data_IF_819198491932
#
_entry.id   IF_819198491932
#
_cell.length_a   1.000
_cell.length_b   1.000
_cell.length_c   1.000
_cell.angle_alpha   90.00
_cell.angle_beta   90.00
_cell.angle_gamma   90.00
#
_symmetry.space_group_name_H-M   'P 1'
#
loop_
_entity.id
_entity.type
_entity.pdbx_description
1 polymer ?
#
# COMPACT_ATOMS: atom_id res chain seq x y z
N UNK A 1 -9.11 17.00 -4.64
CA UNK A 1 -9.92 16.34 -3.14
C UNK A 1 -11.23 16.32 -3.03
N UNK A 2 -11.91 15.21 -3.26
CA UNK A 2 -13.36 15.03 -3.34
C UNK A 2 -13.67 13.99 -2.56
N UNK A 3 -14.53 14.20 -1.55
CA UNK A 3 -15.01 13.62 -0.09
C UNK A 3 -16.42 13.02 -0.47
N UNK A 4 -16.90 11.82 -1.17
CA UNK A 4 -17.99 11.17 -1.53
C UNK A 4 -18.53 10.51 0.29
N UNK A 5 -19.91 10.75 0.23
CA UNK A 5 -20.57 10.83 1.25
C UNK A 5 -21.27 9.13 1.07
N UNK A 6 -20.63 8.16 1.43
CA UNK A 6 -21.21 6.75 1.85
C UNK A 6 -22.05 6.73 2.84
N UNK A 7 -22.93 5.88 3.32
CA UNK A 7 -23.86 5.75 3.67
C UNK A 7 -24.20 5.38 5.25
N UNK A 8 -22.87 5.65 5.71
CA UNK A 8 -22.00 5.61 7.12
C UNK A 8 -21.31 7.00 7.75
N UNK A 9 -21.56 7.10 9.10
CA UNK A 9 -20.63 7.94 9.90
C UNK A 9 -19.01 7.54 9.33
N UNK A 10 -18.31 6.79 8.15
CA UNK A 10 -17.18 6.05 7.97
C UNK A 10 -16.43 7.41 7.25
N UNK A 11 -15.65 8.24 7.87
CA UNK A 11 -14.62 9.11 6.94
C UNK A 11 -13.96 8.42 5.96
N UNK A 12 -13.50 8.59 5.01
CA UNK A 12 -12.90 7.73 3.44
C UNK A 12 -12.01 8.53 3.08
N UNK A 13 -10.83 8.26 2.87
CA UNK A 13 -10.26 9.23 2.88
C UNK A 13 -9.11 8.53 0.99
N UNK A 14 -9.11 9.29 0.01
CA UNK A 14 -8.66 8.87 -1.24
C UNK A 14 -7.21 9.10 -1.26
N UNK A 15 -5.96 8.55 -1.11
CA UNK A 15 -4.75 8.57 -0.93
C UNK A 15 -3.75 8.16 -2.18
N UNK A 16 -2.83 8.73 -2.87
CA UNK A 16 -1.93 7.86 -3.30
C UNK A 16 -0.32 7.77 -2.72
N UNK A 17 0.44 7.73 -3.69
CA UNK A 17 1.84 7.39 -3.28
C UNK A 17 2.37 9.24 -2.73
N UNK A 18 3.42 9.08 -2.22
CA UNK A 18 4.06 10.26 -1.53
C UNK A 18 2.82 10.69 -0.37
N UNK A 19 1.83 10.53 -0.30
CA UNK A 19 1.14 11.10 0.55
C UNK A 19 1.07 10.07 1.90
N UNK A 20 0.82 10.47 3.01
CA UNK A 20 0.61 10.14 4.28
C UNK A 20 -0.39 10.07 5.02
N UNK A 21 -1.39 8.73 5.85
CA UNK A 21 -2.04 8.85 6.50
C UNK A 21 -1.58 8.95 8.12
N UNK A 22 -2.43 9.46 8.83
CA UNK A 22 -2.02 9.28 10.60
C UNK A 22 -3.14 8.46 11.08
N UNK A 23 -2.69 7.35 12.07
CA UNK A 23 -3.94 6.75 12.78
C UNK A 23 -3.37 7.07 13.99
N UNK A 24 -3.94 7.49 14.83
CA UNK A 24 -3.52 8.40 16.40
C UNK A 24 -1.78 8.87 16.06
N UNK A 25 -0.53 8.64 16.49
CA UNK A 25 0.08 8.69 16.33
C UNK A 25 1.22 7.86 15.65
N UNK A 26 0.99 6.94 14.54
CA UNK A 26 1.26 6.90 13.69
C UNK A 26 0.95 7.08 12.48
N UNK A 27 2.13 7.22 11.71
CA UNK A 27 2.51 8.17 10.39
C UNK A 27 2.17 6.29 9.31
N UNK A 28 1.22 6.71 8.81
CA UNK A 28 1.26 5.59 7.35
C UNK A 28 1.58 6.17 5.94
N UNK A 29 2.92 6.05 5.52
CA UNK A 29 3.20 6.82 4.23
C UNK A 29 2.60 5.28 2.82
N UNK A 30 1.85 6.01 2.20
CA UNK A 30 1.31 5.86 1.03
C UNK A 30 2.77 5.32 -0.29
N UNK A 31 2.93 4.14 -0.68
CA UNK A 31 3.91 3.72 -1.48
C UNK A 31 3.13 3.44 -2.77
N UNK A 32 1.73 3.03 -3.03
CA UNK A 32 1.10 2.93 -4.17
C UNK A 32 -0.73 2.92 -3.68
N UNK A 33 -1.23 3.47 -4.78
CA UNK A 33 -1.06 3.54 -5.71
C UNK A 33 -0.18 5.02 -6.32
N UNK A 34 -0.31 4.91 -7.43
CA UNK A 34 0.75 6.30 -7.74
C UNK A 34 -0.43 7.02 -8.95
N UNK A 35 -0.48 8.44 -9.02
CA UNK A 35 -1.81 8.89 -8.80
C UNK A 35 -1.57 8.85 -10.78
N UNK A 36 -2.59 8.82 -11.52
CA UNK A 36 -2.83 8.53 -12.93
C UNK A 36 -2.39 7.13 -13.66
N UNK A 37 -2.21 6.28 -12.70
CA UNK A 37 -1.80 4.55 -13.42
C UNK A 37 -2.79 3.86 -12.45
N UNK A 38 -3.61 3.81 -12.96
CA UNK A 38 -4.55 3.00 -13.28
C UNK A 38 -4.25 1.39 -14.13
N UNK A 39 -4.02 0.10 -13.29
CA UNK A 39 -3.52 -0.98 -13.58
C UNK A 39 -5.09 -1.60 -13.85
N UNK A 40 -6.08 -1.17 -14.30
CA UNK A 40 -7.08 -1.93 -14.42
C UNK A 40 -7.87 -3.23 -14.04
N UNK A 41 -7.05 -3.56 -12.56
CA UNK A 41 -6.98 -4.47 -11.88
C UNK A 41 -7.26 -3.99 -10.38
N UNK A 42 -8.71 -3.96 -9.73
CA UNK A 42 -8.56 -3.54 -8.19
C UNK A 42 -7.74 -3.77 -7.41
N UNK A 43 -7.22 -5.40 -7.63
CA UNK A 43 -5.70 -6.01 -6.88
C UNK A 43 -4.85 -5.14 -6.97
N UNK A 44 -4.51 -4.72 -8.25
CA UNK A 44 -2.88 -3.74 -8.67
C UNK A 44 -3.36 -2.69 -8.47
N UNK A 45 -4.50 -2.01 -7.86
CA UNK A 45 -4.84 -0.95 -6.99
C UNK A 45 -4.67 -0.78 -6.03
N UNK A 46 -4.20 -1.76 -5.31
CA UNK A 46 -4.41 -1.85 -3.75
C UNK A 46 -3.39 -1.12 -3.26
N UNK A 47 -3.83 -0.67 -2.13
CA UNK A 47 -3.12 0.12 -0.91
C UNK A 47 -1.52 -0.20 -0.31
N UNK A 48 -0.57 0.47 -1.08
CA UNK A 48 0.71 -0.26 0.07
C UNK A 48 1.22 1.01 0.90
N UNK A 49 0.97 -0.03 1.82
CA UNK A 49 1.67 1.24 3.02
C UNK A 49 2.78 0.74 3.55
N UNK A 50 4.21 1.99 3.89
CA UNK A 50 5.04 1.83 5.15
C UNK A 50 4.72 2.74 6.60
N UNK A 51 5.17 2.08 6.97
CA UNK A 51 4.92 2.53 8.37
C UNK A 51 6.06 1.85 9.53
N UNK A 52 6.35 3.02 10.33
CA UNK A 52 7.61 2.73 11.96
C UNK A 52 6.69 2.01 12.66
N UNK A 53 6.76 0.76 13.76
CA UNK A 53 5.24 0.53 14.59
C UNK A 53 6.38 -0.19 15.63
N UNK A 54 6.21 0.20 17.02
CA UNK A 54 6.69 -0.50 17.64
C UNK A 54 8.71 -0.84 17.49
N UNK A 55 9.08 0.63 17.20
CA UNK A 55 10.31 0.69 16.40
C UNK A 55 10.65 -0.58 15.41
N UNK A 56 9.97 -1.27 14.48
CA UNK A 56 9.99 -1.69 13.48
C UNK A 56 9.36 -1.15 12.42
N UNK A 57 10.30 -1.61 11.16
CA UNK A 57 10.09 -1.13 10.11
C UNK A 57 8.84 -1.85 9.18
N UNK A 58 7.60 -1.56 8.95
CA UNK A 58 6.66 -2.50 8.41
C UNK A 58 6.20 -2.11 6.87
N UNK A 59 6.04 -3.02 5.84
CA UNK A 59 5.21 -3.00 4.57
C UNK A 59 3.99 -3.87 4.84
N UNK A 60 2.89 -3.32 4.24
CA UNK A 60 1.95 -3.87 4.30
C UNK A 60 1.39 -3.26 2.73
N UNK A 61 1.17 -4.84 1.92
CA UNK A 61 0.87 -4.80 0.81
C UNK A 61 -0.15 -4.64 -0.21
N UNK A 62 -1.38 -4.96 0.82
CA UNK A 62 -2.33 -4.82 0.08
C UNK A 62 -2.95 -6.30 -0.84
N UNK A 63 -3.21 -6.30 -1.75
CA UNK A 63 -3.69 -7.76 -2.80
C UNK A 63 -2.34 -7.19 -4.02
N UNK A 64 -1.47 -6.79 -3.65
CA UNK A 64 -0.63 -6.37 -5.39
C UNK A 64 -0.28 -7.64 -6.01
N UNK A 65 -0.75 -8.34 -7.45
CA UNK A 65 0.72 -9.22 -8.15
C UNK A 65 2.15 -8.37 -7.92
N UNK A 66 2.93 -9.46 -8.25
CA UNK A 66 4.02 -9.23 -8.56
C UNK A 66 4.67 -8.31 -9.82
N UNK A 67 3.95 -8.19 -10.93
CA UNK A 67 4.20 -6.66 -11.25
C UNK A 67 4.39 -5.48 -11.17
N UNK A 68 3.64 -5.19 -9.94
CA UNK A 68 3.41 -3.83 -8.77
C UNK A 68 4.09 -4.38 -8.13
N UNK A 69 4.66 -5.57 -7.25
CA UNK A 69 6.04 -5.90 -6.36
C UNK A 69 7.07 -4.93 -7.07
N UNK A 70 7.59 -5.88 -8.43
CA UNK A 70 8.73 -5.35 -9.12
C UNK A 70 8.69 -3.91 -8.97
N UNK A 71 7.44 -3.36 -9.46
CA UNK A 71 7.20 -1.97 -9.99
C UNK A 71 8.04 -0.92 -8.93
N UNK A 72 7.45 -1.36 -7.51
CA UNK A 72 7.75 -0.80 -6.51
C UNK A 72 9.58 -0.69 -6.12
N UNK A 73 9.85 -2.03 -6.37
CA UNK A 73 11.21 -2.57 -5.82
C UNK A 73 12.07 -1.43 -7.19
N UNK A 74 11.45 -1.74 -8.11
CA UNK A 74 12.55 -0.81 -9.06
C UNK A 74 12.57 0.91 -9.17
N UNK A 75 11.37 1.55 -8.55
CA UNK A 75 11.50 2.67 -7.67
C UNK A 75 12.29 3.06 -6.90
N UNK A 76 12.89 1.79 -6.44
CA UNK A 76 13.55 1.96 -4.82
C UNK A 76 12.42 2.99 -3.54
N UNK A 77 11.72 2.53 -3.82
CA UNK A 77 10.24 3.39 -2.24
C UNK A 77 10.48 2.96 -0.99
N UNK A 78 10.85 1.31 -1.53
CA UNK A 78 10.75 0.99 -0.17
C UNK A 78 12.32 0.94 0.26
N UNK A 79 12.85 1.58 1.30
CA UNK A 79 14.23 0.51 1.70
C UNK A 79 13.81 -0.70 2.83
N UNK A 80 15.31 -1.38 3.44
CA UNK A 80 14.78 -2.43 4.18
C UNK A 80 13.62 -2.96 5.15
N UNK A 81 12.93 -3.66 5.08
CA UNK A 81 12.17 -3.62 6.13
C UNK A 81 12.29 -5.00 6.77
N UNK A 82 11.58 -4.66 8.63
CA UNK A 82 11.71 -6.03 9.09
C UNK A 82 10.61 -6.93 9.65
N UNK A 83 9.31 -6.34 9.00
CA UNK A 83 7.96 -6.85 8.78
C UNK A 83 7.79 -7.05 7.24
N UNK A 84 7.45 -8.19 6.71
CA UNK A 84 6.29 -7.60 5.43
C UNK A 84 5.05 -8.42 5.83
N UNK A 85 3.93 -7.79 5.57
CA UNK A 85 2.66 -8.78 5.47
C UNK A 85 2.47 -8.69 3.92
N UNK A 86 2.88 -10.34 3.51
CA UNK A 86 2.72 -10.32 2.15
C UNK A 86 1.25 -10.60 1.98
N UNK A 87 1.36 -9.65 0.25
CA UNK A 87 -0.21 -10.01 -0.58
C UNK A 87 -0.61 -10.83 -0.65
N UNK A 88 -2.68 -11.14 -0.45
CA UNK A 88 -2.99 -12.11 -1.12
C UNK A 88 -2.98 -12.99 -0.12
N UNK A 89 -3.45 -13.31 1.38
CA UNK A 89 -2.62 -14.54 2.13
C UNK A 89 -1.69 -15.39 1.56
N UNK A 90 -0.90 -14.86 0.75
CA UNK A 90 0.31 -16.02 0.28
C UNK A 90 -0.58 -17.28 -0.66
N UNK A 91 -1.33 -15.90 -1.55
CA UNK A 91 -1.63 -17.42 -2.85
C UNK A 91 -0.28 -17.27 -3.93
N UNK A 92 -0.33 -18.63 -4.45
CA UNK A 92 0.75 -18.81 -5.53
C UNK A 92 0.95 -17.73 -6.59
N UNK A 93 0.12 -17.02 -6.76
CA UNK A 93 0.22 -15.48 -7.56
C UNK A 93 0.68 -14.25 -7.29
N UNK A 94 0.30 -13.61 -5.85
CA UNK A 94 0.96 -12.77 -5.12
C UNK A 94 2.37 -12.60 -4.18
N UNK A 95 3.15 -13.62 -4.51
CA UNK A 95 4.47 -14.06 -3.66
C UNK A 95 5.65 -14.25 -4.71
N UNK A 96 6.08 -13.49 -5.21
CA UNK A 96 7.43 -13.51 -5.80
C UNK A 96 8.79 -13.74 -5.47
N UNK A 97 9.74 -14.56 -5.66
CA UNK A 97 10.93 -15.05 -5.25
C UNK A 97 12.23 -13.84 -5.55
N UNK A 98 11.53 -12.98 -5.23
CA UNK A 98 12.43 -11.19 -5.56
C UNK A 98 13.93 -11.39 -4.50
#
# INVERSE_FOLDING_TARGET
FHTEKYESEVRVERVSAEQSVWVGDHEFRVVHPVIDQDHGDPNDNSLVLDSVIGGKRWLFTGDISAPIEREIVKRNRIGQKDVLKVAHHGSHTSTSEE
#
